data_IF_696392022734
#
_entry.id   IF_696392022734
#
_cell.length_a   1.000
_cell.length_b   1.000
_cell.length_c   1.000
_cell.angle_alpha   90.00
_cell.angle_beta   90.00
_cell.angle_gamma   90.00
#
_symmetry.space_group_name_H-M   'P 1'
#
loop_
_entity.id
_entity.type
_entity.pdbx_description
1 polymer ?
#
# COMPACT_ATOMS: atom_id res chain seq x y z
N UNK A 1 -1.19 14.39 0.40
CA UNK A 1 -2.48 13.43 -0.47
C UNK A 1 -1.00 12.83 -1.35
N UNK A 2 -0.84 11.55 -1.75
CA UNK A 2 0.09 11.32 -2.79
C UNK A 2 -1.05 10.15 -4.02
N UNK A 3 -0.97 10.97 -4.99
CA UNK A 3 -1.48 10.48 -5.95
C UNK A 3 -1.51 9.26 -6.52
N UNK A 4 -2.06 7.99 -6.90
CA UNK A 4 -1.51 6.91 -7.91
C UNK A 4 -1.12 6.83 -8.85
N UNK A 5 -1.20 8.01 -9.70
CA UNK A 5 -0.81 8.84 -10.75
C UNK A 5 0.50 8.93 -10.97
N UNK A 6 0.99 8.97 -9.76
CA UNK A 6 2.37 9.08 -9.49
C UNK A 6 3.03 7.44 -10.14
N UNK A 7 2.71 6.45 -9.13
CA UNK A 7 3.13 5.44 -9.54
C UNK A 7 3.06 4.80 -10.98
N UNK A 8 1.74 5.50 -11.84
CA UNK A 8 1.62 5.30 -13.32
C UNK A 8 2.54 5.47 -13.99
N UNK A 9 3.29 7.37 -13.75
CA UNK A 9 3.87 7.91 -14.51
C UNK A 9 5.10 6.93 -13.75
N UNK A 10 5.76 6.70 -12.79
CA UNK A 10 6.77 5.77 -12.64
C UNK A 10 7.11 4.60 -13.34
N UNK A 11 6.23 4.26 -13.37
CA UNK A 11 6.04 2.83 -14.42
C UNK A 11 6.50 3.12 -16.05
N UNK A 12 5.51 3.89 -16.40
CA UNK A 12 6.04 4.50 -17.81
C UNK A 12 7.71 4.91 -18.03
N UNK A 13 8.02 5.76 -17.08
CA UNK A 13 9.34 6.18 -17.31
C UNK A 13 10.19 4.99 -17.06
N UNK A 14 10.08 3.88 -16.43
CA UNK A 14 10.80 2.81 -15.98
C UNK A 14 10.82 1.56 -17.28
N UNK A 15 9.61 1.67 -18.11
CA UNK A 15 9.80 1.04 -19.05
C UNK A 15 10.18 1.90 -20.25
N UNK A 16 10.12 3.15 -20.52
CA UNK A 16 11.22 3.67 -21.57
C UNK A 16 12.27 4.03 -21.67
N UNK A 17 13.18 3.80 -19.96
CA UNK A 17 14.01 3.62 -19.77
C UNK A 17 14.38 2.31 -20.17
N UNK A 18 13.83 1.19 -20.63
CA UNK A 18 14.39 -0.18 -20.97
C UNK A 18 15.02 -1.05 -19.38
N UNK A 19 14.39 -0.74 -18.50
CA UNK A 19 14.72 -1.63 -17.21
C UNK A 19 14.01 -2.67 -17.55
N UNK A 20 15.10 -3.84 -16.91
CA UNK A 20 14.70 -5.23 -17.09
C UNK A 20 13.22 -5.65 -16.14
N UNK A 21 12.94 -6.69 -17.44
CA UNK A 21 11.06 -7.53 -16.64
C UNK A 21 11.55 -7.57 -15.47
N UNK A 22 11.17 -7.54 -14.54
CA UNK A 22 11.03 -7.72 -12.58
C UNK A 22 11.74 -6.98 -12.05
N UNK A 23 12.08 -5.84 -12.73
CA UNK A 23 12.94 -5.25 -11.71
C UNK A 23 12.07 -4.08 -11.12
N UNK A 24 11.02 -3.32 -11.80
CA UNK A 24 9.92 -2.81 -11.25
C UNK A 24 8.53 -3.44 -11.11
N UNK A 25 8.15 -2.91 -9.99
CA UNK A 25 6.50 -2.96 -10.06
C UNK A 25 5.73 -2.10 -9.78
N UNK A 26 3.98 -1.68 -10.19
CA UNK A 26 3.09 -0.76 -9.00
C UNK A 26 2.36 -1.83 -8.53
N UNK A 27 2.50 -1.29 -7.05
CA UNK A 27 2.30 -1.98 -5.69
C UNK A 27 1.22 -1.24 -5.21
N UNK A 28 -0.33 -1.45 -5.77
CA UNK A 28 -1.64 -0.66 -5.00
C UNK A 28 -1.49 -1.70 -3.54
N UNK A 29 -1.31 -1.66 -2.59
CA UNK A 29 -1.51 -2.12 -1.15
C UNK A 29 -3.04 -2.05 -0.49
N UNK A 30 -3.85 -1.03 -0.87
CA UNK A 30 -5.56 -1.32 -0.50
C UNK A 30 -6.05 -1.89 -1.96
N UNK A 31 -5.60 -2.47 -2.43
CA UNK A 31 -6.48 -2.99 -3.24
C UNK A 31 -6.25 -4.87 -2.71
N UNK A 32 -7.89 -5.09 -3.59
CA UNK A 32 -8.35 -6.51 -3.00
C UNK A 32 -6.92 -7.61 -3.45
N UNK A 33 -6.67 -8.25 -3.41
CA UNK A 33 -5.77 -9.80 -3.57
C UNK A 33 -6.11 -10.29 -4.63
N UNK A 34 -5.72 -10.09 -5.90
CA UNK A 34 -5.80 -10.76 -7.12
C UNK A 34 -5.17 -12.20 -7.25
N UNK A 35 -5.85 -13.12 -7.85
CA UNK A 35 -5.33 -14.75 -8.07
C UNK A 35 -3.86 -15.10 -8.05
N UNK A 36 -2.82 -15.49 -7.72
CA UNK A 36 -1.60 -15.51 -7.51
C UNK A 36 -0.75 -13.94 -7.59
N UNK A 37 -1.20 -13.47 -6.56
CA UNK A 37 -0.53 -11.78 -5.99
C UNK A 37 0.28 -12.27 -5.56
N UNK A 38 1.58 -11.57 -5.83
CA UNK A 38 2.61 -11.68 -4.72
C UNK A 38 3.04 -10.87 -3.81
N UNK A 39 2.13 -9.98 -3.76
CA UNK A 39 1.83 -9.04 -2.67
C UNK A 39 0.47 -8.94 -1.81
N UNK A 40 0.06 -10.52 -1.98
CA UNK A 40 -1.64 -10.71 -1.56
C UNK A 40 -1.29 -10.57 0.12
N UNK A 41 -0.23 -11.12 1.05
CA UNK A 41 0.19 -11.11 2.63
C UNK A 41 0.28 -9.61 2.92
N UNK A 42 0.79 -8.66 2.10
CA UNK A 42 0.49 -7.36 2.22
C UNK A 42 -0.29 -6.61 2.34
N UNK A 43 -1.25 -6.99 1.43
CA UNK A 43 -2.47 -6.42 0.85
C UNK A 43 -3.59 -6.67 2.23
N UNK A 44 -3.64 -8.21 2.25
CA UNK A 44 -4.22 -8.48 3.72
C UNK A 44 -3.76 -7.80 4.58
N UNK A 45 -2.92 -7.87 4.95
CA UNK A 45 -2.56 -7.06 6.41
C UNK A 45 -2.88 -5.56 6.52
N UNK A 46 -2.62 -4.89 5.34
CA UNK A 46 -3.01 -3.45 5.13
C UNK A 46 -4.44 -3.52 5.21
N UNK A 47 -5.55 -3.97 5.00
CA UNK A 47 -6.71 -4.15 5.23
C UNK A 47 -7.13 -4.36 6.40
N UNK A 48 -6.03 -5.12 7.34
CA UNK A 48 -6.59 -5.46 8.51
C UNK A 48 -6.00 -3.99 9.51
N UNK A 49 -4.82 -3.47 9.39
CA UNK A 49 -4.47 -2.42 10.01
C UNK A 49 -5.18 -1.31 9.59
N UNK A 50 -5.66 -1.34 8.65
CA UNK A 50 -6.97 0.04 8.16
C UNK A 50 -8.01 -0.13 8.98
N UNK A 51 -8.85 -1.29 9.26
CA UNK A 51 -9.75 -1.92 9.94
C UNK A 51 -9.24 -1.49 11.44
N UNK A 52 -7.96 -1.82 11.80
CA UNK A 52 -7.67 -1.57 13.48
C UNK A 52 -7.60 -0.39 13.69
N UNK A 53 -7.45 0.53 12.51
CA UNK A 53 -7.35 2.32 12.99
C UNK A 53 -8.78 2.75 12.87
N UNK A 54 -9.70 2.28 12.18
CA UNK A 54 -10.57 2.54 12.42
C UNK A 54 -11.90 2.18 13.73
N UNK A 55 -11.29 0.86 14.16
CA UNK A 55 -11.73 0.00 15.19
C UNK A 55 -11.28 1.45 16.50
N UNK A 56 -9.96 1.61 16.21
CA UNK A 56 -9.72 2.13 17.34
C UNK A 56 -10.56 3.93 17.82
N UNK A 57 -10.60 4.18 16.13
CA UNK A 57 -11.22 5.65 16.25
C UNK A 57 -12.59 5.69 16.91
N UNK A 58 -13.42 4.15 16.50
CA UNK A 58 -14.48 4.01 16.94
C UNK A 58 -14.95 4.16 18.54
N UNK A 59 -14.18 3.56 19.23
CA UNK A 59 -13.59 3.04 20.73
C UNK A 59 -13.46 4.51 21.18
N UNK A 60 -12.85 5.45 20.22
CA UNK A 60 -12.56 6.64 21.26
C UNK A 60 -13.68 7.70 20.76
N UNK A 61 -14.98 7.12 19.91
CA UNK A 61 -15.59 8.07 19.89
C UNK A 61 -16.23 8.98 18.60
N UNK A 62 -15.69 8.37 17.56
CA UNK A 62 -15.57 8.39 15.95
C UNK A 62 -17.19 8.43 15.94
N UNK A 63 -17.92 9.19 14.88
CA UNK A 63 -19.48 8.78 14.13
C UNK A 63 -18.92 8.59 13.05
N UNK A 64 -18.63 8.69 12.26
CA UNK A 64 -17.82 8.76 10.73
C UNK A 64 -16.96 7.12 10.84
N UNK A 65 -17.69 5.86 11.21
CA UNK A 65 -16.98 4.73 11.48
C UNK A 65 -15.34 4.87 11.88
N UNK A 66 -14.94 5.55 11.79
CA UNK A 66 -13.04 5.66 11.80
C UNK A 66 -12.64 6.19 10.76
N UNK A 67 -13.73 6.88 9.24
CA UNK A 67 -13.10 6.88 8.15
C UNK A 67 -12.10 8.41 8.22
N UNK A 68 -12.28 9.45 9.13
CA UNK A 68 -11.10 10.41 9.24
C UNK A 68 -10.18 9.86 9.67
N UNK A 69 -9.90 9.03 10.91
CA UNK A 69 -8.57 8.21 10.90
C UNK A 69 -7.56 7.67 10.35
N UNK A 70 -8.57 6.81 9.76
CA UNK A 70 -7.68 6.16 8.37
C UNK A 70 -7.17 6.84 7.72
N UNK A 71 -8.18 8.35 7.12
CA UNK A 71 -7.59 8.84 6.49
C UNK A 71 -6.22 9.73 6.51
N UNK A 72 -6.58 10.25 7.88
CA UNK A 72 -5.00 11.25 8.26
C UNK A 72 -3.71 9.82 8.86
N UNK A 73 -4.16 8.73 9.04
CA UNK A 73 -2.47 8.13 9.14
C UNK A 73 -2.21 7.20 7.89
N UNK A 74 -3.10 7.37 6.68
CA UNK A 74 -3.09 6.71 5.91
C UNK A 74 -1.82 6.44 5.05
N UNK A 75 -1.36 8.06 4.65
CA UNK A 75 0.19 7.59 3.97
C UNK A 75 1.39 7.12 4.91
N UNK A 76 1.79 7.99 5.83
CA UNK A 76 2.80 7.80 6.75
C UNK A 76 2.50 6.57 7.95
N UNK A 77 1.64 6.40 8.14
CA UNK A 77 1.38 5.08 9.34
C UNK A 77 0.96 3.95 8.82
N UNK A 78 0.32 3.69 8.07
CA UNK A 78 -0.59 2.81 7.23
C UNK A 78 0.07 2.52 5.60
N UNK A 79 0.31 3.19 4.92
CA UNK A 79 1.32 2.93 3.72
C UNK A 79 2.65 2.61 3.48
N UNK A 80 3.39 3.57 4.27
CA UNK A 80 4.61 3.45 4.53
C UNK A 80 5.54 2.19 4.95
N UNK A 81 5.19 1.77 5.91
CA UNK A 81 5.51 0.44 6.40
C UNK A 81 5.25 -0.50 5.54
N UNK A 82 3.63 -0.55 5.25
CA UNK A 82 3.76 -1.85 4.08
C UNK A 82 4.74 -1.68 2.51
N UNK A 83 4.75 -0.85 2.02
CA UNK A 83 5.78 -0.17 1.08
C UNK A 83 7.43 -0.63 1.60
N UNK A 84 7.61 -0.43 2.80
CA UNK A 84 8.77 -1.00 2.91
C UNK A 84 8.95 -2.35 3.37
N UNK A 85 7.89 -2.88 3.53
CA UNK A 85 7.99 -4.36 3.44
C UNK A 85 8.13 -5.08 1.99
N UNK A 86 7.61 -4.87 1.57
CA UNK A 86 7.65 -4.94 0.27
C UNK A 86 9.10 -4.86 -0.63
N UNK A 87 9.45 -3.63 -0.77
CA UNK A 87 10.66 -3.21 -0.83
C UNK A 87 12.13 -4.31 -0.16
N UNK A 88 11.82 -4.64 0.93
CA UNK A 88 12.70 -5.26 1.82
C UNK A 88 12.46 -6.79 0.89
N UNK A 89 11.57 -7.42 0.56
CA UNK A 89 10.93 -8.51 -0.37
C UNK A 89 11.66 -8.47 -1.44
N UNK A 90 11.60 -7.56 -2.32
CA UNK A 90 12.26 -7.29 -3.45
C UNK A 90 13.97 -7.46 -3.53
N UNK A 91 14.34 -6.88 -2.56
CA UNK A 91 15.85 -6.39 -2.06
C UNK A 91 16.62 -7.99 -2.06
N UNK A 92 15.62 -9.09 -0.73
CA UNK A 92 15.47 -10.28 -0.33
C UNK A 92 15.96 -11.26 -1.56
N UNK A 93 15.67 -11.17 -3.14
CA UNK A 93 15.98 -11.75 -3.68
C UNK A 93 17.28 -11.65 -4.70
N UNK A 94 18.00 -11.05 -4.31
CA UNK A 94 19.56 -10.34 -4.60
C UNK A 94 20.93 -10.96 -3.56
#
# INVERSE_FOLDING_TARGET
>A
MVYFANATIEQAYWNHANVAPGLTSILDVDSTPGANDPFASAKAGFAQAEAQVAQQAIQAGATDNGSNAVLQAYHDDLVAPFCMVAARGFFGNF
#
